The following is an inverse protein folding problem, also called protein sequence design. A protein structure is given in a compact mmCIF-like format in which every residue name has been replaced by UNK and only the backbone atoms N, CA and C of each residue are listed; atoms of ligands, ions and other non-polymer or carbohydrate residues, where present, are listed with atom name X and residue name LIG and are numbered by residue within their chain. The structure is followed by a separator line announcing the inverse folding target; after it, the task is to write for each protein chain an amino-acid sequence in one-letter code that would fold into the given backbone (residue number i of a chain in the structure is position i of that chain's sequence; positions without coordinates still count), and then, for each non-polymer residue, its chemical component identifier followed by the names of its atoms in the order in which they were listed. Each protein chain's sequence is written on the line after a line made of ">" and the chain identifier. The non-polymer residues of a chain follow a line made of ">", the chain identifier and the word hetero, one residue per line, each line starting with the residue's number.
data_IF_560119294444
#
_entry.id   IF_560119294444
#
_cell.length_a   1.000
_cell.length_b   1.000
_cell.length_c   1.000
_cell.angle_alpha   90.00
_cell.angle_beta   90.00
_cell.angle_gamma   90.00
#
_symmetry.space_group_name_H-M   'P 1'
#
loop_
_entity.id
_entity.type
_entity.pdbx_description
1 polymer ?
#
# COMPACT_ATOMS: atom_id res chain seq x y z
N UNK A 1 -22.94 20.81 27.52
CA UNK A 1 -22.03 19.40 26.61
C UNK A 1 -21.45 18.87 28.20
N UNK A 2 -21.44 16.87 28.19
CA UNK A 2 -21.57 16.56 29.45
C UNK A 2 -19.93 16.97 29.44
N UNK A 3 -19.18 16.49 30.71
CA UNK A 3 -17.45 16.56 31.14
C UNK A 3 -17.01 15.52 29.32
N UNK A 4 -16.05 15.59 29.76
CA UNK A 4 -14.96 15.17 29.48
C UNK A 4 -14.73 13.33 29.24
N UNK A 5 -14.63 13.60 30.79
CA UNK A 5 -14.23 12.56 31.76
C UNK A 5 -15.92 11.32 31.53
N UNK A 6 -16.80 12.19 31.83
CA UNK A 6 -18.18 11.31 31.53
C UNK A 6 -18.03 10.70 29.99
N UNK A 7 -17.66 11.54 28.82
CA UNK A 7 -18.29 11.09 27.53
C UNK A 7 -17.48 9.71 27.46
N UNK A 8 -15.99 9.73 27.88
CA UNK A 8 -14.85 8.76 27.55
C UNK A 8 -15.29 7.75 28.94
N UNK A 9 -15.40 7.48 29.90
CA UNK A 9 -16.32 6.64 30.60
C UNK A 9 -17.41 5.93 29.89
N UNK A 10 -18.54 6.79 29.53
CA UNK A 10 -19.27 5.93 28.63
C UNK A 10 -19.12 5.36 27.14
N UNK A 11 -18.05 5.58 26.56
CA UNK A 11 -17.58 4.97 25.27
C UNK A 11 -16.62 4.28 25.74
N UNK A 12 -15.69 3.70 26.51
CA UNK A 12 -15.51 2.83 27.05
C UNK A 12 -16.65 1.49 27.75
N UNK A 13 -17.81 1.65 28.08
CA UNK A 13 -18.72 1.04 28.61
C UNK A 13 -19.19 0.36 27.20
N UNK A 14 -19.30 1.80 25.83
CA UNK A 14 -19.85 0.76 24.69
C UNK A 14 -19.00 0.37 24.14
N UNK A 15 -17.67 0.38 24.07
CA UNK A 15 -16.87 -0.41 23.21
C UNK A 15 -16.52 -1.62 24.13
N UNK A 16 -16.90 -1.60 25.32
CA UNK A 16 -16.84 -3.37 26.09
C UNK A 16 -17.76 -3.81 25.59
N UNK A 17 -18.78 -3.79 25.59
CA UNK A 17 -20.11 -4.00 25.33
C UNK A 17 -20.12 -5.00 23.78
N UNK A 18 -19.72 -4.18 22.78
CA UNK A 18 -19.23 -4.19 21.50
C UNK A 18 -18.93 -5.30 20.95
N UNK A 19 -16.93 -5.00 21.51
CA UNK A 19 -16.34 -6.33 22.06
C UNK A 19 -16.52 -7.40 22.33
N UNK A 20 -17.47 -7.93 22.95
CA UNK A 20 -18.27 -9.09 23.86
C UNK A 20 -19.35 -9.37 22.78
N UNK A 21 -20.09 -8.72 21.81
CA UNK A 21 -21.23 -8.50 20.83
C UNK A 21 -22.18 -8.83 21.79
N UNK A 22 -22.33 -8.17 23.07
CA UNK A 22 -23.57 -7.69 24.12
C UNK A 22 -23.82 -6.27 24.15
N UNK A 23 -24.68 -6.24 22.51
CA UNK A 23 -25.07 -5.62 22.06
C UNK A 23 -27.09 -4.90 22.58
N UNK A 24 -27.60 -5.80 23.16
CA UNK A 24 -28.72 -6.23 22.81
C UNK A 24 -29.33 -4.88 23.22
N UNK A 25 -29.19 -4.35 24.53
CA UNK A 25 -29.37 -3.05 25.06
C UNK A 25 -29.27 -2.13 24.50
N UNK A 26 -28.20 -2.10 24.06
CA UNK A 26 -27.29 -0.77 23.47
C UNK A 26 -28.25 -0.58 21.85
N UNK A 27 -28.29 -1.45 21.54
CA UNK A 27 -29.25 -1.43 20.19
C UNK A 27 -30.65 -0.91 20.13
N UNK A 28 -31.37 -1.50 21.76
CA UNK A 28 -32.81 -0.75 22.06
C UNK A 28 -32.70 0.80 22.29
N UNK A 29 -31.42 0.85 23.02
CA UNK A 29 -30.98 2.42 23.42
C UNK A 29 -31.16 3.41 22.30
N UNK A 30 -30.45 2.47 21.26
CA UNK A 30 -30.05 3.55 20.23
C UNK A 30 -31.39 3.54 19.03
N UNK A 31 -32.07 2.62 19.21
CA UNK A 31 -33.75 2.62 18.80
C UNK A 31 -34.09 3.92 18.78
N UNK A 32 -34.24 4.22 20.41
CA UNK A 32 -35.12 5.67 20.54
C UNK A 32 -34.38 6.62 20.28
N UNK A 33 -33.13 7.10 20.04
CA UNK A 33 -32.23 8.05 19.79
C UNK A 33 -32.71 8.65 18.70
N UNK A 34 -32.64 10.26 19.01
CA UNK A 34 -32.50 11.11 17.67
C UNK A 34 -31.73 10.33 16.63
N UNK A 35 -31.66 9.87 15.07
CA UNK A 35 -31.08 9.87 14.25
C UNK A 35 -29.55 10.90 13.95
N UNK A 36 -30.19 12.02 14.49
CA UNK A 36 -28.35 12.74 14.15
C UNK A 36 -27.52 12.47 15.57
N UNK A 37 -27.89 12.64 16.19
CA UNK A 37 -26.91 11.52 17.62
C UNK A 37 -26.33 10.49 17.27
N UNK A 38 -27.35 9.36 17.30
CA UNK A 38 -26.92 7.88 16.58
C UNK A 38 -25.79 8.39 15.35
N UNK A 39 -26.42 8.87 14.71
CA UNK A 39 -24.90 9.12 13.54
C UNK A 39 -23.44 9.55 13.82
N UNK A 40 -23.83 10.72 15.02
CA UNK A 40 -22.53 11.39 15.67
C UNK A 40 -21.79 10.39 16.43
N UNK A 41 -22.23 9.52 16.89
CA UNK A 41 -21.97 8.35 18.35
C UNK A 41 -20.96 7.09 16.92
N UNK A 42 -22.05 7.02 16.03
CA UNK A 42 -21.41 5.88 15.28
C UNK A 42 -20.08 6.55 14.40
N UNK A 43 -20.25 7.86 13.97
CA UNK A 43 -19.25 8.29 13.60
C UNK A 43 -17.87 8.42 14.83
N UNK A 44 -18.14 8.69 15.53
CA UNK A 44 -16.98 8.99 16.23
C UNK A 44 -16.44 7.36 16.81
N UNK A 45 -17.21 6.34 17.06
CA UNK A 45 -16.85 4.74 16.91
C UNK A 45 -16.09 4.05 15.87
N UNK A 46 -16.49 4.52 14.42
CA UNK A 46 -15.96 4.27 13.10
C UNK A 46 -14.18 4.81 13.35
N UNK A 47 -14.44 6.36 14.14
CA UNK A 47 -13.10 6.90 14.03
C UNK A 47 -11.84 6.87 14.55
N UNK A 48 -12.28 5.43 15.64
CA UNK A 48 -11.05 4.83 16.30
C UNK A 48 -10.91 3.69 15.63
N UNK A 49 -11.31 3.12 14.48
CA UNK A 49 -10.97 1.86 13.56
C UNK A 49 -10.43 2.44 12.53
N UNK A 50 -10.08 3.09 11.97
CA UNK A 50 -10.13 3.85 11.22
C UNK A 50 -8.39 3.09 10.71
N UNK A 51 -7.81 2.36 9.92
CA UNK A 51 -6.74 1.50 9.77
C UNK A 51 -5.68 2.89 8.91
N UNK A 52 -6.17 4.32 8.54
CA UNK A 52 -5.13 4.96 7.92
C UNK A 52 -5.09 6.36 9.16
N UNK A 53 -5.85 6.42 9.99
CA UNK A 53 -5.57 7.07 11.03
C UNK A 53 -4.67 6.10 12.25
N UNK A 54 -4.93 5.31 12.76
CA UNK A 54 -3.92 4.63 13.62
C UNK A 54 -2.24 4.41 12.83
N UNK A 55 -1.92 4.46 12.02
CA UNK A 55 -0.74 4.54 11.64
C UNK A 55 -0.15 6.06 11.11
N UNK A 56 -0.84 7.18 11.48
CA UNK A 56 -0.18 8.22 11.60
C UNK A 56 0.28 8.85 13.13
N UNK A 57 0.12 7.60 13.62
CA UNK A 57 0.41 7.92 15.15
C UNK A 57 0.94 9.53 16.25
N UNK A 58 -0.61 9.49 15.59
CA UNK A 58 -1.04 11.23 16.53
C UNK A 58 -1.66 10.13 17.77
N UNK A 59 -0.89 9.97 19.01
CA UNK A 59 -0.76 9.24 20.21
C UNK A 59 -2.06 10.08 20.87
N UNK A 60 -3.68 10.49 20.78
CA UNK A 60 -4.44 10.97 21.46
C UNK A 60 -4.54 10.20 22.50
N UNK A 61 -4.58 11.13 23.92
CA UNK A 61 -4.93 10.61 25.31
C UNK A 61 -5.88 10.03 25.06
N UNK A 62 -7.53 10.02 24.35
CA UNK A 62 -8.39 9.34 24.35
C UNK A 62 -8.14 8.01 23.80
N UNK A 63 -7.16 7.46 22.61
CA UNK A 63 -7.25 6.17 21.84
C UNK A 63 -6.39 5.38 23.13
N UNK A 64 -5.61 6.12 23.68
CA UNK A 64 -5.01 5.18 25.24
C UNK A 64 -6.11 4.88 26.07
N UNK A 65 -7.41 5.39 26.43
CA UNK A 65 -8.28 5.20 27.15
C UNK A 65 -9.19 4.18 26.61
N UNK A 66 -9.60 4.64 25.29
CA UNK A 66 -11.08 3.68 24.82
C UNK A 66 -10.64 2.18 23.99
N UNK A 67 -9.59 2.13 23.27
CA UNK A 67 -9.05 0.84 22.42
C UNK A 67 -8.23 0.34 23.32
N UNK A 68 -7.25 0.44 24.76
CA UNK A 68 -7.66 -0.74 25.44
C UNK A 68 -8.65 -1.27 26.46
N UNK A 69 -10.22 -0.70 26.16
CA UNK A 69 -11.07 -0.82 26.87
C UNK A 69 -11.76 -1.63 25.72
N UNK A 70 -11.62 -1.41 24.33
CA UNK A 70 -12.02 -2.78 23.09
C UNK A 70 -11.51 -3.71 23.62
N UNK A 71 -10.40 -3.75 23.34
CA UNK A 71 -8.72 -4.65 23.21
C UNK A 71 -9.07 -5.89 24.40
N UNK A 72 -9.13 -5.47 25.52
CA UNK A 72 -9.17 -6.48 26.91
C UNK A 72 -10.64 -6.75 26.95
N UNK A 73 -11.22 -6.60 26.20
CA UNK A 73 -13.02 -8.21 26.19
C UNK A 73 -12.92 -8.11 24.90
N UNK A 74 -11.95 -8.01 23.91
CA UNK A 74 -12.49 -8.62 22.94
C UNK A 74 -12.07 -10.22 23.20
N UNK A 75 -12.67 -10.98 22.54
CA UNK A 75 -12.46 -12.38 22.30
C UNK A 75 -11.53 -13.15 22.29
N UNK A 76 -10.94 -14.55 22.96
CA UNK A 76 -9.57 -14.82 21.99
C UNK A 76 -9.78 -15.57 20.60
N UNK A 77 -10.91 -16.00 20.53
CA UNK A 77 -11.63 -16.28 19.39
C UNK A 77 -11.47 -15.17 18.07
N UNK A 78 -11.71 -14.18 18.43
CA UNK A 78 -11.56 -13.07 17.41
C UNK A 78 -10.48 -12.91 16.72
N UNK A 79 -10.49 -13.70 15.04
CA UNK A 79 -9.30 -13.71 14.03
C UNK A 79 -8.91 -12.01 13.89
N UNK A 80 -10.28 -10.75 13.96
CA UNK A 80 -9.90 -9.79 13.63
C UNK A 80 -10.82 -8.70 14.77
N UNK A 81 -9.67 -7.45 15.47
CA UNK A 81 -10.60 -6.72 15.78
C UNK A 81 -11.64 -5.81 15.57
N UNK A 82 -11.92 -6.19 14.06
CA UNK A 82 -13.09 -5.28 13.26
C UNK A 82 -14.31 -6.07 13.40
N UNK A 83 -14.40 -7.40 13.49
CA UNK A 83 -15.49 -8.34 13.13
C UNK A 83 -16.53 -7.63 14.07
N UNK A 84 -16.55 -7.42 15.30
CA UNK A 84 -17.41 -7.10 16.35
C UNK A 84 -18.23 -5.96 15.70
N UNK A 85 -17.27 -4.83 15.40
CA UNK A 85 -17.60 -3.90 14.88
C UNK A 85 -18.60 -3.42 13.47
N UNK A 86 -18.41 -4.42 12.65
CA UNK A 86 -19.14 -4.39 11.38
C UNK A 86 -20.48 -5.55 11.93
N UNK A 87 -20.20 -6.28 12.75
CA UNK A 87 -21.56 -6.79 13.22
C UNK A 87 -22.75 -6.02 13.71
N UNK A 88 -21.74 -5.30 14.93
CA UNK A 88 -22.73 -4.14 15.71
C UNK A 88 -23.31 -3.08 14.56
N UNK A 89 -22.87 -2.72 13.66
CA UNK A 89 -23.49 -2.12 12.65
C UNK A 89 -24.10 -2.72 11.85
N UNK A 90 -23.89 -3.54 11.36
CA UNK A 90 -25.15 -4.57 11.11
C UNK A 90 -26.54 -4.97 11.88
N UNK A 91 -26.10 -5.11 13.23
CA UNK A 91 -27.29 -4.78 13.82
C UNK A 91 -28.00 -4.09 14.29
N UNK A 92 -27.42 -2.65 14.36
CA UNK A 92 -28.24 -0.87 14.11
C UNK A 92 -28.47 -1.34 12.77
N UNK A 93 -28.28 -1.24 11.95
CA UNK A 93 -28.95 -1.21 10.12
C UNK A 93 -30.34 -1.96 10.20
N UNK A 94 -30.12 -3.37 10.88
CA UNK A 94 -31.49 -3.97 11.02
C UNK A 94 -32.42 -4.10 11.77
N UNK A 95 -31.82 -3.42 13.25
CA UNK A 95 -33.37 -2.70 14.14
C UNK A 95 -33.66 -1.20 14.42
N UNK A 96 -33.59 -0.45 13.14
CA UNK A 96 -34.52 1.09 12.47
C UNK A 96 -34.42 0.59 11.05
N UNK A 97 -35.85 1.40 10.76
CA UNK A 97 -36.33 2.11 9.55
C UNK A 97 -35.34 2.18 8.78
N UNK A 98 -34.73 3.31 9.42
CA UNK A 98 -33.53 4.48 8.69
C UNK A 98 -31.95 4.03 9.00
N UNK A 99 -32.16 2.65 9.43
CA UNK A 99 -30.55 2.01 9.77
C UNK A 99 -29.61 2.06 9.21
N UNK A 100 -29.82 1.47 7.81
CA UNK A 100 -28.97 1.12 6.69
C UNK A 100 -28.49 3.16 6.47
N UNK A 101 -29.45 3.79 5.90
CA UNK A 101 -29.41 5.24 5.76
C UNK A 101 -28.17 5.87 6.81
N UNK A 102 -28.45 5.08 8.55
CA UNK A 102 -27.94 5.76 9.61
C UNK A 102 -25.79 5.35 9.45
N UNK A 103 -26.05 4.11 9.39
CA UNK A 103 -24.68 3.52 8.97
C UNK A 103 -23.98 4.20 7.72
N UNK A 104 -24.39 4.05 6.79
CA UNK A 104 -23.87 4.47 5.31
C UNK A 104 -23.36 5.90 5.69
N UNK A 105 -24.35 6.76 5.73
CA UNK A 105 -24.22 8.21 6.29
C UNK A 105 -22.85 8.17 7.33
N UNK A 106 -22.90 7.37 8.79
CA UNK A 106 -21.64 7.98 9.36
C UNK A 106 -20.39 7.16 8.99
N UNK A 107 -20.06 7.16 7.63
CA UNK A 107 -18.68 6.74 6.87
C UNK A 107 -18.64 5.06 6.95
N UNK A 108 -19.31 4.11 6.99
CA UNK A 108 -19.01 2.72 7.24
C UNK A 108 -18.60 2.78 5.73
N UNK A 109 -18.76 3.14 4.55
CA UNK A 109 -18.11 2.47 3.19
C UNK A 109 -16.76 3.17 3.29
N UNK A 110 -15.50 4.23 3.97
CA UNK A 110 -14.85 5.07 3.90
C UNK A 110 -14.63 3.77 5.03
N UNK A 111 -14.83 3.64 5.86
CA UNK A 111 -13.89 2.17 6.50
C UNK A 111 -14.03 1.47 5.94
N UNK A 112 -14.60 0.48 5.35
CA UNK A 112 -14.74 -0.99 4.78
C UNK A 112 -13.56 -0.26 3.17
N UNK A 113 -13.62 0.94 2.87
CA UNK A 113 -12.72 1.33 1.42
C UNK A 113 -11.42 1.42 2.24
N UNK A 114 -11.12 1.81 3.40
CA UNK A 114 -9.90 2.34 4.09
C UNK A 114 -9.29 0.70 4.46
N UNK A 115 -10.34 -0.06 4.81
CA UNK A 115 -9.48 -1.59 5.22
C UNK A 115 -9.32 -2.19 4.04
N UNK A 116 -9.75 -2.09 2.70
CA UNK A 116 -9.30 -2.77 1.84
C UNK A 116 -7.96 -2.04 1.23
N UNK A 117 -7.94 -0.72 1.40
CA UNK A 117 -6.74 -0.13 0.79
C UNK A 117 -5.91 -0.63 2.26
N UNK A 118 -6.03 -0.56 3.69
CA UNK A 118 -4.91 -1.36 4.01
C UNK A 118 -4.89 -3.08 4.10
N UNK A 119 -5.40 -3.46 2.72
CA UNK A 119 -4.95 -5.00 2.85
C UNK A 119 -5.83 -5.22 3.95
N UNK A 120 -6.99 -5.02 4.43
CA UNK A 120 -7.64 -5.62 5.76
C UNK A 120 -6.51 -6.05 7.23
N UNK A 121 -5.80 -5.39 6.95
CA UNK A 121 -4.72 -4.82 8.52
C UNK A 121 -5.45 -4.37 9.38
N UNK A 122 -5.10 -4.87 10.35
CA UNK A 122 -6.07 -5.04 11.68
C UNK A 122 -5.31 -3.80 12.44
N UNK A 123 -6.06 -2.68 12.46
CA UNK A 123 -5.90 -1.26 13.16
C UNK A 123 -5.50 -1.56 14.85
N UNK A 124 -6.07 -2.24 15.25
CA UNK A 124 -6.11 -2.58 16.83
C UNK A 124 -4.49 -3.55 17.22
N UNK A 125 -4.20 -3.79 16.44
CA UNK A 125 -3.07 -5.02 16.40
C UNK A 125 -1.83 -4.77 15.92
N UNK A 126 -1.90 -3.55 14.88
CA UNK A 126 -0.83 -3.15 14.42
C UNK A 126 0.50 -3.30 14.84
N UNK A 127 0.75 -2.66 16.29
CA UNK A 127 1.77 -2.69 17.25
C UNK A 127 2.31 -4.31 17.84
N UNK A 128 1.67 -4.52 17.77
CA UNK A 128 1.86 -6.71 18.28
C UNK A 128 2.67 -7.42 17.34
N UNK A 129 3.86 -7.88 17.69
CA UNK A 129 4.67 -8.67 16.68
C UNK A 129 4.12 -9.72 16.78
N UNK A 130 3.19 -10.31 16.69
CA UNK A 130 2.42 -11.56 16.21
C UNK A 130 1.24 -10.66 15.08
N UNK A 131 1.31 -10.61 14.17
CA UNK A 131 0.55 -10.38 12.93
C UNK A 131 0.21 -11.38 12.45
N UNK A 132 -0.70 -12.59 13.19
CA UNK A 132 -1.64 -13.45 12.55
C UNK A 132 -2.32 -12.55 11.58
N UNK A 133 -2.22 -12.52 10.22
CA UNK A 133 -3.04 -12.25 9.42
C UNK A 133 -4.65 -12.74 9.02
N UNK A 134 -5.62 -12.69 9.78
CA UNK A 134 -6.52 -13.35 9.28
C UNK A 134 -7.58 -12.74 8.25
N UNK A 135 -7.55 -12.58 6.79
CA UNK A 135 -7.97 -11.35 6.40
C UNK A 135 -9.15 -12.40 6.01
N UNK A 136 -9.34 -13.37 5.38
CA UNK A 136 -10.12 -14.58 5.23
C UNK A 136 -12.03 -13.99 5.68
N UNK A 137 -11.18 -14.12 7.25
CA UNK A 137 -12.41 -14.06 8.63
C UNK A 137 -13.00 -12.45 8.60
N UNK A 138 -12.23 -11.62 8.44
CA UNK A 138 -12.75 -10.21 8.20
C UNK A 138 -13.23 -9.74 6.86
N UNK A 139 -12.52 -10.12 5.83
CA UNK A 139 -13.43 -9.98 4.20
C UNK A 139 -14.81 -10.59 4.02
N UNK A 140 -14.90 -11.83 4.66
CA UNK A 140 -16.36 -12.53 5.01
C UNK A 140 -17.35 -11.84 5.67
N UNK A 141 -17.16 -11.34 7.09
CA UNK A 141 -17.68 -10.34 7.87
C UNK A 141 -18.32 -9.23 6.82
N UNK A 142 -17.18 -8.32 6.66
CA UNK A 142 -17.35 -7.27 5.12
C UNK A 142 -18.33 -7.77 4.22
N UNK A 143 -17.95 -8.96 3.46
CA UNK A 143 -18.81 -9.27 2.27
C UNK A 143 -20.21 -9.41 2.87
N UNK A 144 -20.23 -10.18 3.75
CA UNK A 144 -21.93 -10.60 4.44
C UNK A 144 -22.57 -9.11 4.88
N UNK A 145 -21.79 -8.39 5.15
CA UNK A 145 -22.33 -6.86 5.39
C UNK A 145 -22.98 -6.04 4.35
N UNK A 146 -21.71 -6.25 3.24
CA UNK A 146 -22.16 -5.85 1.86
C UNK A 146 -23.54 -6.17 1.23
N UNK A 147 -23.90 -7.83 1.31
CA UNK A 147 -25.03 -8.19 0.87
C UNK A 147 -25.96 -7.91 1.20
N UNK A 148 -25.96 -7.58 2.66
CA UNK A 148 -27.40 -6.87 3.12
C UNK A 148 -27.72 -5.38 2.71
N UNK A 149 -26.36 -4.72 2.72
CA UNK A 149 -26.41 -3.30 2.02
C UNK A 149 -27.06 -3.30 0.51
N UNK A 150 -26.91 -3.88 0.21
CA UNK A 150 -27.19 -4.21 -1.43
C UNK A 150 -28.69 -4.85 -1.29
N UNK A 151 -29.10 -5.66 -0.53
CA UNK A 151 -30.36 -5.73 -0.74
C UNK A 151 -31.38 -4.64 0.00
N UNK A 152 -30.70 -3.52 0.66
CA UNK A 152 -31.58 -2.62 0.74
C UNK A 152 -31.42 -1.62 -0.64
N UNK A 153 -32.58 -0.90 -0.90
CA UNK A 153 -32.70 -0.27 -2.02
C UNK A 153 -32.32 0.98 -1.78
N UNK A 154 -31.97 1.78 -0.76
CA UNK A 154 -30.94 3.14 -0.40
C UNK A 154 -29.62 2.72 -0.41
N UNK A 155 -29.23 1.57 0.29
CA UNK A 155 -27.80 0.87 0.13
C UNK A 155 -26.84 0.99 -1.18
N UNK A 156 -27.88 0.17 -1.45
CA UNK A 156 -27.49 -0.14 -3.12
C UNK A 156 -27.21 1.07 -3.97
N UNK A 157 -27.94 2.49 -4.01
CA UNK A 157 -27.95 3.50 -4.60
C UNK A 157 -26.38 4.09 -4.02
N UNK A 158 -26.05 4.30 -2.66
CA UNK A 158 -24.90 4.56 -2.26
C UNK A 158 -23.92 3.76 -2.44
N UNK A 159 -23.71 2.33 -2.36
CA UNK A 159 -22.46 1.75 -2.69
C UNK A 159 -22.74 2.48 -4.67
N UNK A 160 -23.31 2.34 -5.33
CA UNK A 160 -23.45 2.29 -6.40
C UNK A 160 -22.64 3.57 -7.16
N UNK A 161 -22.61 4.38 -6.23
CA UNK A 161 -21.73 6.06 -6.12
C UNK A 161 -20.76 5.94 -5.72
N UNK A 162 -20.12 5.09 -4.98
CA UNK A 162 -18.89 4.91 -3.86
C UNK A 162 -17.83 4.26 -4.62
N UNK A 163 -16.54 4.78 -4.30
CA UNK A 163 -15.39 4.23 -4.50
C UNK A 163 -15.36 2.26 -4.53
N UNK A 164 -15.70 2.30 -3.52
CA UNK A 164 -15.47 0.88 -3.01
C UNK A 164 -16.00 -0.28 -3.62
N UNK A 165 -17.42 0.06 -4.72
CA UNK A 165 -17.96 -0.64 -5.76
C UNK A 165 -16.83 -1.15 -7.05
N UNK A 166 -15.89 0.01 -7.64
CA UNK A 166 -14.83 -0.71 -8.16
C UNK A 166 -13.69 -0.85 -7.75
N UNK A 167 -13.38 -0.88 -6.59
CA UNK A 167 -12.29 -1.30 -5.83
C UNK A 167 -12.38 -2.60 -4.90
N UNK A 168 -13.26 -2.93 -4.97
CA UNK A 168 -13.77 -3.93 -3.50
C UNK A 168 -13.39 -5.41 -4.04
N UNK A 169 -12.82 -6.12 -3.42
CA UNK A 169 -12.12 -7.49 -4.46
C UNK A 169 -13.81 -8.22 -4.73
N UNK A 170 -13.23 -9.10 -6.08
CA UNK A 170 -14.62 -10.08 -6.62
C UNK A 170 -15.11 -10.41 -5.90
N UNK A 171 -16.53 -10.63 -5.15
CA UNK A 171 -17.32 -12.20 -4.59
C UNK A 171 -17.92 -12.17 -5.41
N UNK A 172 -17.91 -13.72 -5.85
CA UNK A 172 -19.24 -13.94 -6.34
C UNK A 172 -20.88 -13.54 -5.76
N UNK A 173 -21.31 -13.77 -4.74
CA UNK A 173 -22.41 -13.42 -3.90
C UNK A 173 -22.40 -11.27 -4.31
N UNK A 174 -21.52 -10.78 -4.34
CA UNK A 174 -21.36 -9.00 -4.23
C UNK A 174 -21.28 -8.93 -5.93
N UNK A 175 -22.47 -9.20 -6.60
CA UNK A 175 -22.84 -8.87 -7.76
C UNK A 175 -22.50 -7.05 -7.68
N UNK A 176 -21.67 -6.66 -8.14
CA UNK A 176 -21.37 -5.27 -8.33
C UNK A 176 -20.83 -5.27 -9.80
N UNK A 177 -21.75 -6.08 -10.43
CA UNK A 177 -22.14 -6.12 -12.30
C UNK A 177 -20.91 -7.47 -12.16
N UNK A 178 -21.72 -8.01 -13.07
CA UNK A 178 -21.63 -9.73 -13.47
C UNK A 178 -20.39 -9.68 -14.29
N UNK A 179 -19.60 -8.85 -14.93
CA UNK A 179 -18.54 -8.92 -15.95
C UNK A 179 -17.26 -8.64 -15.13
N UNK A 180 -16.13 -9.82 -15.23
CA UNK A 180 -14.96 -9.03 -14.79
C UNK A 180 -14.10 -8.17 -15.84
N UNK A 181 -14.59 -8.20 -16.97
CA UNK A 181 -15.02 -7.20 -18.81
C UNK A 181 -14.60 -5.78 -18.19
N UNK A 182 -13.80 -4.98 -18.26
CA UNK A 182 -13.71 -3.71 -17.61
C UNK A 182 -13.31 -3.48 -16.75
N UNK A 183 -12.95 -4.66 -15.52
CA UNK A 183 -12.30 -4.43 -14.34
C UNK A 183 -11.32 -3.10 -14.20
N UNK A 184 -9.92 -3.69 -14.87
CA UNK A 184 -9.26 -2.55 -15.43
C UNK A 184 -9.49 -0.94 -14.96
N UNK A 185 -10.23 -0.81 -16.26
CA UNK A 185 -10.43 0.47 -16.55
C UNK A 185 -11.45 1.40 -15.49
N UNK A 186 -12.52 0.27 -14.86
CA UNK A 186 -13.62 0.98 -13.62
C UNK A 186 -12.54 0.98 -12.69
N UNK A 187 -11.82 0.01 -12.15
CA UNK A 187 -10.93 0.22 -10.61
C UNK A 187 -9.68 1.24 -11.12
N UNK A 188 -9.15 1.65 -11.89
CA UNK A 188 -9.05 2.74 -13.07
C UNK A 188 -9.37 4.28 -12.22
N UNK A 189 -10.50 4.11 -12.62
CA UNK A 189 -11.90 5.31 -12.71
C UNK A 189 -11.65 5.29 -11.13
N UNK A 190 -12.20 4.83 -10.02
CA UNK A 190 -12.31 4.92 -9.01
C UNK A 190 -10.76 5.14 -7.89
N UNK A 191 -9.69 4.64 -8.48
CA UNK A 191 -8.79 5.21 -7.83
C UNK A 191 -8.58 6.28 -7.82
N UNK A 192 -8.83 7.22 -9.18
CA UNK A 192 -8.89 8.82 -9.54
C UNK A 192 -9.44 9.60 -8.44
N UNK A 193 -10.86 8.89 -8.13
CA UNK A 193 -11.66 9.51 -7.46
C UNK A 193 -11.07 9.64 -5.66
N UNK A 194 -10.22 8.53 -5.59
CA UNK A 194 -9.58 8.12 -4.74
C UNK A 194 -8.38 9.22 -3.98
N UNK A 195 -8.16 9.56 -3.06
CA UNK A 195 -7.11 10.95 -2.76
C UNK A 195 -5.68 9.90 -2.79
N UNK A 196 -4.84 10.79 -2.55
CA UNK A 196 -3.31 10.48 -2.99
C UNK A 196 -3.09 9.33 -2.12
N UNK A 197 -3.42 10.14 -0.41
CA UNK A 197 -2.61 9.17 0.54
C UNK A 197 -3.39 7.82 0.98
N UNK A 198 -4.37 7.53 0.07
CA UNK A 198 -4.95 6.14 0.37
C UNK A 198 -4.23 5.46 -0.99
N UNK A 199 -3.66 6.20 -1.94
CA UNK A 199 -3.05 5.47 -2.90
C UNK A 199 -1.99 4.99 -2.13
N UNK A 200 -1.09 6.09 -0.97
CA UNK A 200 0.13 5.53 -0.96
C UNK A 200 0.44 4.50 0.15
N UNK A 201 -1.27 4.54 0.91
CA UNK A 201 -1.51 3.61 1.73
C UNK A 201 -1.55 2.13 1.43
N UNK A 202 -2.35 1.94 0.09
CA UNK A 202 -2.75 0.85 -0.95
C UNK A 202 -0.78 0.35 -1.42
N UNK A 203 -0.26 1.02 -1.65
CA UNK A 203 1.14 0.68 -2.26
C UNK A 203 2.09 0.22 -0.89
N UNK A 204 1.70 1.06 0.39
CA UNK A 204 2.54 -0.03 1.06
C UNK A 204 1.99 -1.15 1.33
N UNK A 205 0.77 -0.93 2.13
CA UNK A 205 -0.04 -2.32 2.25
C UNK A 205 0.39 -3.32 1.71
N UNK A 206 0.25 -3.58 0.31
CA UNK A 206 0.77 -4.47 -0.67
C UNK A 206 2.11 -4.77 -0.56
N UNK A 207 3.06 -3.88 -0.30
CA UNK A 207 4.47 -3.84 0.11
C UNK A 207 4.55 -5.15 0.95
N UNK A 208 4.40 -4.21 1.86
CA UNK A 208 4.37 -5.06 3.66
C UNK A 208 3.14 -6.73 3.39
N UNK A 209 2.34 -6.56 2.57
CA UNK A 209 1.71 -8.01 3.07
C UNK A 209 3.16 -9.18 1.84
N UNK A 210 3.32 -8.76 0.55
CA UNK A 210 4.31 -9.50 0.24
C UNK A 210 5.53 -9.48 1.22
N UNK A 211 6.26 -8.66 1.84
CA UNK A 211 7.62 -8.13 2.65
C UNK A 211 7.42 -9.28 3.89
N UNK A 212 6.79 -9.48 4.42
CA UNK A 212 6.68 -9.73 6.14
C UNK A 212 5.79 -10.87 5.77
N UNK A 213 4.50 -11.36 4.82
CA UNK A 213 3.91 -12.85 4.71
C UNK A 213 4.55 -13.71 4.09
N UNK A 214 5.19 -13.07 2.74
CA UNK A 214 5.54 -14.11 1.53
C UNK A 214 6.85 -14.76 2.27
N UNK A 215 7.66 -14.57 3.07
CA UNK A 215 9.08 -14.36 3.32
C UNK A 215 9.52 -15.40 4.16
N UNK A 216 9.01 -15.92 4.65
CA UNK A 216 9.34 -17.11 5.88
C UNK A 216 9.54 -18.36 5.52
N UNK A 217 8.34 -18.90 5.14
CA UNK A 217 8.12 -20.37 4.86
C UNK A 217 7.81 -20.99 3.62
N UNK A 218 8.00 -20.53 2.58
CA UNK A 218 7.42 -21.00 0.91
C UNK A 218 6.06 -20.61 1.34
N UNK A 219 5.49 -20.61 -0.21
CA UNK A 219 4.04 -20.07 -0.11
C UNK A 219 3.99 -21.80 0.73
N UNK A 220 3.62 -21.69 1.69
CA UNK A 220 2.83 -23.19 2.32
C UNK A 220 1.73 -23.91 1.22
N UNK A 221 1.96 -25.71 0.88
CA UNK A 221 1.16 -25.73 -0.25
C UNK A 221 -0.55 -25.23 0.33
N UNK A 222 -0.90 -25.09 1.23
CA UNK A 222 -1.89 -24.35 1.54
C UNK A 222 -2.23 -23.18 1.04
N UNK A 223 -1.48 -22.31 1.19
CA UNK A 223 -1.35 -21.07 0.75
C UNK A 223 -1.48 -20.65 -0.64
N UNK A 224 -0.57 -21.92 -1.36
CA UNK A 224 -0.89 -22.00 -2.47
C UNK A 224 -2.05 -22.42 -2.79
N UNK A 225 -2.74 -23.30 -2.45
CA UNK A 225 -4.27 -23.86 -2.94
C UNK A 225 -5.32 -22.57 -2.72
N UNK A 226 -5.67 -21.54 -1.42
CA UNK A 226 -5.94 -20.55 -1.31
C UNK A 226 -5.57 -19.08 -2.05
N UNK A 227 -4.37 -18.88 -1.98
CA UNK A 227 -3.88 -17.65 -3.08
C UNK A 227 -4.21 -18.12 -4.20
N UNK A 228 -3.85 -19.50 -5.06
CA UNK A 228 -4.49 -20.03 -6.13
C UNK A 228 -6.04 -19.39 -6.70
N UNK A 229 -6.96 -19.38 -6.05
CA UNK A 229 -7.93 -18.43 -6.33
C UNK A 229 -7.60 -17.35 -7.02
N UNK A 230 -7.25 -16.72 -8.52
CA UNK A 230 -6.89 -16.36 -9.24
C UNK A 230 -6.90 -14.82 -8.77
N UNK A 231 -8.40 -14.22 -8.21
CA UNK A 231 -8.99 -12.80 -8.11
C UNK A 231 -7.92 -12.24 -7.49
N UNK A 232 -7.13 -12.47 -6.05
CA UNK A 232 -6.67 -12.18 -5.09
C UNK A 232 -5.40 -11.09 -5.58
N UNK A 233 -4.48 -12.21 -6.41
CA UNK A 233 -3.27 -11.37 -6.88
C UNK A 233 -3.43 -10.05 -8.12
N UNK A 234 -4.82 -10.30 -8.99
CA UNK A 234 -5.29 -9.16 -9.70
C UNK A 234 -5.40 -7.93 -9.34
N UNK A 235 -5.81 -7.53 -8.41
CA UNK A 235 -6.26 -6.45 -8.08
C UNK A 235 -4.93 -5.54 -7.38
N UNK A 236 -3.95 -6.24 -6.30
CA UNK A 236 -2.83 -5.76 -6.16
C UNK A 236 -1.67 -5.33 -7.25
N UNK A 237 -1.68 -6.36 -8.39
CA UNK A 237 -1.05 -5.83 -9.41
C UNK A 237 -1.54 -4.89 -10.77
N UNK A 238 -2.85 -5.04 -10.82
CA UNK A 238 -3.41 -4.17 -11.18
C UNK A 238 -3.33 -2.85 -10.81
N UNK A 239 -3.15 -2.65 -9.92
CA UNK A 239 -2.79 -1.20 -8.62
C UNK A 239 -1.61 -0.89 -9.23
N UNK A 240 -0.82 -1.59 -8.75
CA UNK A 240 0.28 -1.28 -8.61
C UNK A 240 1.02 -1.22 -10.36
N UNK A 241 0.88 -1.24 -11.22
CA UNK A 241 1.02 -1.14 -12.89
C UNK A 241 0.36 -0.33 -12.89
N UNK A 242 -1.04 0.27 -12.74
CA UNK A 242 -1.44 1.74 -12.74
C UNK A 242 -0.90 2.50 -11.89
N UNK A 243 -0.64 2.60 -10.60
CA UNK A 243 0.46 3.85 -10.04
C UNK A 243 1.44 3.67 -10.39
N UNK A 244 2.62 3.00 -11.09
CA UNK A 244 3.84 2.54 -11.51
C UNK A 244 3.53 3.72 -12.94
N UNK A 245 2.78 3.55 -13.89
CA UNK A 245 2.66 4.39 -15.03
C UNK A 245 2.05 5.51 -15.11
N UNK A 246 1.21 6.04 -13.92
CA UNK A 246 0.45 6.79 -13.90
C UNK A 246 1.53 8.26 -13.99
N UNK A 247 1.03 9.18 -15.08
CA UNK A 247 1.35 10.63 -15.31
C UNK A 247 0.65 11.60 -13.99
N UNK A 248 0.05 11.29 -13.44
CA UNK A 248 -1.23 12.55 -12.79
C UNK A 248 -0.83 11.91 -11.20
N UNK A 249 0.38 10.91 -11.04
CA UNK A 249 0.78 10.89 -10.02
C UNK A 249 1.93 11.61 -9.29
N UNK A 250 2.49 12.17 -8.09
CA UNK A 250 3.91 11.82 -8.15
C UNK A 250 4.93 11.35 -8.05
N UNK A 251 5.94 11.60 -8.78
CA UNK A 251 7.01 10.55 -9.24
C UNK A 251 7.63 9.72 -7.97
N UNK A 252 7.85 10.09 -6.54
CA UNK A 252 8.01 8.94 -5.54
C UNK A 252 6.47 8.27 -5.50
N UNK A 253 5.44 8.42 -5.98
CA UNK A 253 4.37 6.94 -5.37
C UNK A 253 4.38 6.41 -6.82
N UNK A 254 5.13 6.59 -7.86
CA UNK A 254 4.94 6.00 -8.97
C UNK A 254 6.60 4.56 -8.79
N UNK A 255 7.40 5.69 -8.03
CA UNK A 255 8.68 4.47 -7.68
C UNK A 255 8.04 3.81 -6.38
N UNK A 256 7.54 4.32 -5.77
CA UNK A 256 7.44 3.58 -4.68
C UNK A 256 6.30 2.34 -5.15
N UNK A 257 5.47 2.38 -6.21
CA UNK A 257 4.59 1.67 -6.65
C UNK A 257 5.46 0.27 -7.62
N UNK A 258 6.36 1.36 -8.10
CA UNK A 258 7.09 0.39 -8.91
C UNK A 258 8.18 -0.58 -8.21
N UNK A 259 8.68 -0.32 -6.71
CA UNK A 259 9.54 -1.32 -6.26
C UNK A 259 8.44 -2.23 -5.56
N UNK A 260 7.54 -1.91 -5.01
CA UNK A 260 6.40 -2.89 -4.30
C UNK A 260 5.64 -3.87 -5.55
N UNK A 261 5.41 -3.52 -6.92
CA UNK A 261 5.71 -4.49 -8.04
C UNK A 261 6.93 -5.32 -8.43
N UNK A 262 8.61 -4.93 -8.46
CA UNK A 262 9.28 -5.71 -8.65
C UNK A 262 9.39 -6.49 -7.15
N UNK A 263 9.13 -6.15 -5.80
CA UNK A 263 8.72 -7.29 -4.74
C UNK A 263 7.78 -8.31 -5.46
N UNK A 264 6.55 -7.94 -5.81
CA UNK A 264 5.24 -8.45 -6.13
C UNK A 264 6.12 -9.91 -7.16
N UNK A 265 6.84 -9.33 -8.28
CA UNK A 265 7.14 -9.83 -9.29
C UNK A 265 8.51 -11.10 -8.96
N UNK A 266 8.99 -10.53 -8.03
CA UNK A 266 9.78 -11.53 -7.22
C UNK A 266 10.00 -12.48 -6.96
N UNK A 267 8.34 -12.52 -6.38
CA UNK A 267 7.65 -13.82 -5.33
C UNK A 267 6.95 -15.08 -6.11
N UNK A 268 6.66 -14.09 -7.31
CA UNK A 268 5.37 -14.81 -8.23
C UNK A 268 6.15 -15.67 -9.38
N UNK A 269 5.64 -17.03 -9.88
CA UNK A 269 6.10 -17.31 -11.25
C UNK A 269 5.62 -16.48 -12.50
N UNK A 270 6.98 -16.36 -13.13
CA UNK A 270 6.63 -15.72 -14.55
C UNK A 270 5.68 -16.31 -15.11
N UNK A 271 5.32 -17.13 -15.34
CA UNK A 271 3.86 -17.86 -16.02
C UNK A 271 2.77 -17.07 -15.34
N UNK A 272 2.66 -16.48 -14.43
CA UNK A 272 1.71 -16.25 -13.31
C UNK A 272 1.17 -14.50 -13.88
N UNK A 273 2.67 -13.68 -13.70
CA UNK A 273 3.00 -12.91 -14.40
C UNK A 273 2.53 -12.11 -15.46
N UNK A 274 3.17 -13.05 -16.44
CA UNK A 274 2.77 -13.22 -17.98
C UNK A 274 0.86 -13.25 -18.11
N UNK A 275 -0.09 -14.16 -17.80
CA UNK A 275 -1.05 -14.15 -17.38
C UNK A 275 -1.87 -12.94 -16.90
N UNK A 276 -1.24 -12.42 -16.25
CA UNK A 276 -1.76 -10.73 -15.16
C UNK A 276 -1.77 -9.86 -16.31
N UNK A 277 -0.28 -9.59 -16.86
CA UNK A 277 0.31 -8.93 -17.97
C UNK A 277 -0.81 -8.79 -19.14
N UNK A 278 -1.24 -10.03 -19.79
CA UNK A 278 -1.63 -10.21 -20.62
C UNK A 278 -3.55 -9.78 -20.40
N UNK A 279 -3.90 -10.32 -19.40
CA UNK A 279 -4.86 -9.75 -19.07
C UNK A 279 -5.77 -8.30 -18.85
N UNK A 280 -4.15 -7.98 -17.85
CA UNK A 280 -4.41 -6.00 -18.58
C UNK A 280 -4.55 -5.77 -19.42
N UNK A 281 -3.53 -6.05 -20.43
CA UNK A 281 -3.82 -5.52 -22.08
C UNK A 281 -4.85 -5.75 -22.19
N UNK A 282 -5.29 -7.17 -22.21
CA UNK A 282 -6.47 -7.40 -22.85
C UNK A 282 -7.73 -6.44 -22.10
N UNK A 283 -8.30 -6.10 -21.15
CA UNK A 283 -9.32 -5.44 -20.69
C UNK A 283 -8.59 -3.78 -20.66
N UNK A 284 -7.46 -3.41 -21.37
CA UNK A 284 -7.03 -1.96 -21.18
C UNK A 284 -7.29 -1.34 -22.66
N UNK A 285 -7.41 -0.25 -22.90
CA UNK A 285 -7.73 0.42 -24.53
C UNK A 285 -5.94 0.28 -24.63
N UNK A 286 -6.00 0.04 -26.17
CA UNK A 286 -4.22 0.24 -26.09
C UNK A 286 -3.83 1.70 -26.56
N UNK A 287 -4.38 2.14 -26.67
CA UNK A 287 -3.20 3.31 -26.17
C UNK A 287 -2.74 3.91 -25.13
N UNK A 288 -3.72 3.43 -23.89
CA UNK A 288 -3.52 3.55 -22.85
C UNK A 288 -2.52 3.05 -22.18
N UNK A 289 -2.22 1.24 -22.76
CA UNK A 289 -1.53 0.70 -21.54
C UNK A 289 -0.68 0.73 -22.29
N UNK A 290 -0.14 1.17 -23.89
CA UNK A 290 0.76 1.45 -24.23
C UNK A 290 1.44 2.76 -23.55
N UNK A 291 0.36 4.18 -22.80
CA UNK A 291 1.31 5.10 -22.47
C UNK A 291 1.85 4.57 -21.29
N UNK A 292 0.99 3.60 -20.58
CA UNK A 292 1.33 3.10 -18.95
C UNK A 292 2.75 2.21 -18.91
N UNK A 293 2.82 1.20 -20.34
CA UNK A 293 4.19 1.26 -20.44
C UNK A 293 5.07 1.74 -20.42
N UNK A 294 5.05 2.51 -21.78
CA UNK A 294 5.89 3.61 -21.78
C UNK A 294 6.75 4.05 -20.67
N UNK A 295 5.63 5.07 -20.16
CA UNK A 295 6.17 5.70 -18.71
C UNK A 295 6.67 4.14 -17.73
N UNK A 296 6.53 3.32 -17.09
CA UNK A 296 7.10 2.25 -16.85
C UNK A 296 8.27 2.09 -17.24
N UNK A 297 8.53 1.99 -18.64
CA UNK A 297 9.91 2.05 -19.00
C UNK A 297 10.92 2.66 -19.02
N UNK A 298 10.58 4.24 -19.46
CA UNK A 298 10.96 5.11 -18.82
C UNK A 298 11.17 5.64 -17.42
N UNK A 299 10.52 5.36 -16.55
CA UNK A 299 10.69 5.24 -15.03
C UNK A 299 11.91 3.85 -14.48
N UNK A 300 11.74 2.69 -15.21
CA UNK A 300 12.68 1.80 -15.06
C UNK A 300 14.32 2.07 -15.67
N UNK A 301 14.28 2.78 -16.88
CA UNK A 301 15.74 3.59 -17.35
C UNK A 301 16.84 4.51 -16.04
N UNK A 302 15.08 5.64 -15.58
CA UNK A 302 15.85 5.84 -14.70
C UNK A 302 16.46 5.67 -13.23
N UNK A 303 15.37 4.66 -13.29
CA UNK A 303 16.07 3.59 -11.86
C UNK A 303 17.11 2.73 -11.81
N UNK A 304 17.43 2.86 -13.50
CA UNK A 304 19.16 1.44 -13.62
C UNK A 304 19.81 2.53 -13.73
N UNK A 305 19.61 3.94 -14.60
CA UNK A 305 20.92 4.46 -14.62
C UNK A 305 20.92 5.32 -12.79
N UNK A 306 19.98 5.62 -11.78
CA UNK A 306 20.22 5.37 -10.85
C UNK A 306 20.84 4.85 -9.64
N UNK A 307 20.84 3.77 -10.41
CA UNK A 307 21.35 2.40 -9.78
C UNK A 307 22.97 1.95 -10.26
N UNK A 308 22.79 2.10 -11.16
CA UNK A 308 24.67 2.18 -12.05
C UNK A 308 25.28 3.29 -10.99
N UNK A 309 24.73 4.31 -11.30
CA UNK A 309 25.43 5.43 -10.76
C UNK A 309 25.84 5.50 -9.14
N UNK A 310 25.21 4.72 -8.45
CA UNK A 310 24.69 4.47 -6.94
C UNK A 310 25.88 3.72 -7.11
N UNK A 311 25.98 2.41 -8.03
CA UNK A 311 27.23 1.53 -7.90
C UNK A 311 28.23 1.96 -8.53
N UNK A 312 28.60 3.17 -9.55
CA UNK A 312 29.93 3.41 -9.54
C UNK A 312 30.28 4.61 -8.39
N UNK A 313 29.40 5.87 -7.54
CA UNK A 313 29.66 6.12 -6.30
C UNK A 313 30.05 5.44 -5.72
N UNK A 314 29.58 4.46 -4.91
CA UNK A 314 29.85 3.46 -3.93
C UNK A 314 31.15 2.61 -4.31
N UNK A 315 31.74 2.17 -5.16
CA UNK A 315 32.88 1.93 -5.55
C UNK A 315 33.69 2.45 -5.68
N UNK A 316 33.32 4.24 -6.28
CA UNK A 316 34.42 5.35 -6.17
C UNK A 316 34.75 5.69 -4.43
N UNK A 317 33.20 5.45 -3.90
CA UNK A 317 33.56 6.10 -1.95
C UNK A 317 34.64 4.63 -1.22
N UNK A 318 34.01 4.00 -1.67
CA UNK A 318 34.89 2.49 -1.01
C UNK A 318 36.84 2.85 -1.74
N UNK A 319 36.54 2.83 -3.06
CA UNK A 319 37.84 3.22 -3.77
C UNK A 319 38.83 4.56 -2.80
N UNK A 320 38.22 5.58 -2.37
CA UNK A 320 38.68 6.78 -1.56
C UNK A 320 38.92 5.97 -0.44
N UNK A 321 38.68 5.37 0.08
CA UNK A 321 38.47 4.74 1.97
C UNK A 321 37.61 6.01 2.66
N UNK A 322 36.95 6.49 2.18
CA UNK A 322 35.93 7.54 2.19
C UNK A 322 35.20 6.26 2.99
N UNK A 323 34.28 5.45 3.00
CA UNK A 323 33.56 4.31 3.19
C UNK A 323 34.85 3.38 3.99
N UNK A 324 35.51 3.42 4.76
CA UNK A 324 36.63 2.54 5.63
C UNK A 324 35.90 1.76 6.64
N UNK A 325 35.82 0.05 6.07
CA UNK A 325 35.56 -0.96 7.07
C UNK A 325 36.10 -0.90 7.72
N UNK A 326 37.34 -0.35 7.75
CA UNK A 326 38.43 -0.32 9.31
C UNK A 326 38.02 0.22 10.42
N UNK A 327 36.86 0.05 10.90
CA UNK A 327 36.11 0.98 11.94
C UNK A 327 35.79 0.00 12.84
N UNK A 328 36.64 -0.89 13.91
CA UNK A 328 36.29 -1.32 15.15
C UNK A 328 35.51 -2.86 14.80
N UNK A 329 36.66 -3.65 15.17
CA UNK A 329 36.76 -4.52 16.35
C UNK A 329 37.89 -5.88 15.76
N UNK A 330 39.08 -5.54 17.24
CA UNK A 330 39.96 -6.59 17.73
C UNK A 330 39.01 -7.56 17.91
N UNK A 331 38.72 -8.37 17.49
CA UNK A 331 38.28 -9.78 17.46
C UNK A 331 39.59 -11.17 18.07
N UNK A 332 39.77 -11.61 18.85
CA UNK A 332 40.69 -12.41 19.64
C UNK A 332 40.43 -13.92 18.28
N UNK A 333 41.97 -13.98 17.80
CA UNK A 333 41.65 -15.30 16.93
C UNK A 333 41.70 -17.01 17.11
N UNK A 334 40.92 -17.07 18.34
CA UNK A 334 40.73 -18.25 19.06
C UNK A 334 38.87 -19.10 18.87
N UNK A 335 38.25 -18.43 18.51
CA UNK A 335 36.52 -18.63 18.22
C UNK A 335 36.65 -19.49 17.03
N UNK A 336 36.33 -20.82 17.03
CA UNK A 336 35.87 -21.79 16.29
C UNK A 336 34.02 -22.08 15.94
N UNK A 337 33.47 -21.06 15.02
CA UNK A 337 32.28 -21.63 14.65
C UNK A 337 32.43 -22.22 13.06
N UNK A 338 31.11 -22.86 12.72
CA UNK A 338 31.23 -23.98 11.66
C UNK A 338 30.85 -23.25 10.67
N UNK A 339 30.63 -22.73 9.43
CA UNK A 339 30.39 -23.18 7.87
C UNK A 339 28.29 -22.79 8.13
N UNK A 340 28.84 -21.25 7.71
CA UNK A 340 27.48 -20.11 7.22
C UNK A 340 27.68 -20.62 5.40
N UNK A 341 26.77 -21.79 4.97
CA UNK A 341 25.79 -21.94 3.82
C UNK A 341 24.91 -20.57 3.65
N UNK A 342 26.03 -19.75 2.72
CA UNK A 342 24.93 -18.41 2.03
C UNK A 342 24.32 -19.20 0.91
N UNK A 343 22.86 -19.36 0.64
CA UNK A 343 22.08 -19.45 -0.63
C UNK A 343 22.02 -18.42 -1.44
N UNK A 344 22.77 -18.16 -2.05
CA UNK A 344 22.66 -17.21 -3.19
C UNK A 344 21.65 -16.61 -3.99
N UNK A 345 21.27 -15.55 -4.12
CA UNK A 345 20.15 -15.11 -4.61
C UNK A 345 20.74 -14.47 -6.07
N UNK A 346 19.78 -15.51 -6.84
CA UNK A 346 20.08 -15.35 -8.49
C UNK A 346 18.80 -14.46 -9.18
N UNK A 347 18.55 -13.43 -8.57
CA UNK A 347 17.13 -12.65 -8.72
C UNK A 347 17.55 -11.51 -9.77
N UNK A 348 18.25 -11.03 -9.62
CA UNK A 348 19.15 -10.00 -10.53
C UNK A 348 18.80 -9.62 -12.48
N UNK A 349 19.70 -10.78 -12.71
CA UNK A 349 19.38 -11.18 -14.47
C UNK A 349 18.12 -11.45 -14.46
N UNK A 350 17.19 -12.03 -13.58
CA UNK A 350 16.03 -12.34 -14.32
C UNK A 350 14.71 -11.09 -14.40
N UNK A 351 14.91 -10.03 -13.41
CA UNK A 351 14.30 -9.07 -13.60
C UNK A 351 14.64 -8.06 -14.98
N UNK A 352 16.06 -8.46 -15.45
CA UNK A 352 16.31 -7.41 -16.55
C UNK A 352 15.65 -8.24 -17.99
N UNK A 353 15.64 -9.93 -17.41
CA UNK A 353 14.97 -10.56 -18.49
C UNK A 353 13.39 -10.04 -18.66
N UNK A 354 12.43 -10.04 -17.85
CA UNK A 354 11.52 -9.60 -18.01
C UNK A 354 10.91 -8.27 -18.24
N UNK A 355 12.11 -7.56 -17.95
CA UNK A 355 11.84 -6.30 -18.72
C UNK A 355 12.41 -6.07 -19.80
N UNK A 356 13.12 -6.26 -20.41
CA UNK A 356 13.37 -6.83 -21.73
C UNK A 356 12.65 -8.01 -22.63
N UNK A 357 12.14 -8.78 -22.00
CA UNK A 357 10.69 -9.65 -23.08
C UNK A 357 9.15 -8.25 -22.62
N UNK A 358 9.12 -7.86 -21.52
CA UNK A 358 7.66 -7.00 -21.76
C UNK A 358 8.00 -5.76 -22.97
N UNK A 359 9.65 -5.23 -23.07
CA UNK A 359 9.79 -4.39 -24.10
C UNK A 359 9.74 -5.39 -25.89
N UNK A 360 9.86 -6.73 -25.46
CA UNK A 360 10.21 -7.25 -26.28
C UNK A 360 8.51 -7.79 -27.15
N UNK A 361 7.78 -7.98 -26.23
CA UNK A 361 6.47 -8.03 -26.42
C UNK A 361 5.30 -6.95 -27.24
N UNK A 362 6.10 -5.80 -26.25
CA UNK A 362 5.34 -5.00 -27.04
C UNK A 362 5.81 -4.10 -28.04
N UNK A 363 7.16 -4.09 -28.51
CA UNK A 363 7.64 -3.91 -29.77
C UNK A 363 7.50 -4.76 -30.98
N UNK A 364 7.13 -6.28 -30.38
CA UNK A 364 7.05 -7.27 -31.82
C UNK A 364 5.58 -7.78 -31.98
N UNK A 365 4.61 -7.48 -31.25
CA UNK A 365 3.32 -8.26 -31.28
C UNK A 365 2.48 -7.40 -31.92
N UNK A 366 3.28 -6.44 -33.15
CA UNK A 366 2.01 -5.77 -33.69
C UNK A 366 2.76 -5.18 -35.26
N UNK A 367 2.89 -6.01 -36.21
CA UNK A 367 3.73 -6.04 -37.36
C UNK A 367 2.59 -4.85 -37.92
N UNK A 368 0.75 -5.22 -37.82
CA UNK A 368 0.16 -4.68 -39.00
C UNK A 368 -0.98 -3.71 -38.02
N UNK A 369 -1.06 -3.04 -37.20
CA UNK A 369 -1.12 -2.13 -36.26
C UNK A 369 -0.65 -0.84 -36.07
N UNK A 370 0.68 -0.64 -36.25
CA UNK A 370 1.75 0.56 -35.50
C UNK A 370 2.23 0.50 -36.99
N UNK A 371 2.58 0.26 -38.28
CA UNK A 371 2.70 1.11 -39.30
C UNK A 371 2.15 1.68 -40.20
N UNK A 372 1.14 2.25 -39.28
CA UNK A 372 -0.31 3.12 -40.25
C UNK A 372 -0.16 4.88 -39.39
N UNK A 373 0.08 4.62 -38.05
CA UNK A 373 -0.12 6.09 -37.68
C UNK A 373 1.35 6.99 -37.58
N UNK A 374 2.35 6.18 -37.50
CA UNK A 374 3.99 6.88 -37.24
C UNK A 374 4.18 7.33 -38.71
N UNK A 375 3.93 8.38 -39.59
CA UNK A 375 4.84 8.85 -40.10
C UNK A 375 5.61 9.68 -39.96
N UNK A 376 7.01 9.14 -39.67
CA UNK A 376 7.81 9.91 -39.19
C UNK A 376 9.42 9.08 -39.32
N UNK A 377 9.78 8.79 -40.17
CA UNK A 377 10.85 7.79 -40.20
C UNK A 377 11.93 7.81 -40.15
N UNK A 378 11.82 9.14 -39.08
CA UNK A 378 13.16 9.16 -38.83
C UNK A 378 13.52 8.81 -37.40
N UNK A 379 12.37 8.65 -36.10
CA UNK A 379 11.91 8.53 -34.75
C UNK A 379 12.40 6.50 -34.97
N UNK A 380 12.15 6.03 -35.81
CA UNK A 380 11.93 4.31 -35.51
C UNK A 380 13.71 4.32 -35.08
N UNK A 381 14.98 4.98 -36.23
CA UNK A 381 16.30 4.63 -36.21
C UNK A 381 16.99 4.90 -34.64
N UNK A 382 16.15 5.67 -33.93
CA UNK A 382 16.81 5.88 -32.55
C UNK A 382 16.74 5.23 -31.69
N UNK A 383 15.16 4.44 -31.46
CA UNK A 383 15.09 3.30 -30.66
C UNK A 383 15.37 2.10 -30.87
N UNK A 384 15.96 1.66 -31.96
CA UNK A 384 16.61 0.32 -32.87
C UNK A 384 18.01 0.59 -32.28
N UNK A 385 18.48 1.72 -32.60
CA UNK A 385 20.09 1.90 -31.94
C UNK A 385 20.23 2.08 -30.83
N UNK A 386 19.56 2.49 -29.62
CA UNK A 386 19.72 2.56 -28.25
C UNK A 386 19.75 1.03 -27.71
N UNK A 387 18.58 0.35 -28.22
CA UNK A 387 18.74 -1.20 -27.79
C UNK A 387 20.10 -1.95 -28.33
N UNK A 388 20.29 -1.91 -30.02
CA UNK A 388 21.35 -2.67 -30.54
C UNK A 388 22.50 -2.10 -29.68
N UNK A 389 23.15 -0.81 -29.91
CA UNK A 389 24.08 -0.58 -29.48
C UNK A 389 24.64 -0.50 -28.09
N UNK A 390 23.66 -1.44 -27.54
CA UNK A 390 23.75 -1.35 -26.03
C UNK A 390 23.95 -2.95 -25.81
N UNK A 391 23.79 -3.84 -26.93
CA UNK A 391 23.50 -5.17 -26.65
C UNK A 391 24.49 -5.97 -27.00
N UNK A 392 25.47 -5.64 -27.82
CA UNK A 392 26.89 -6.13 -28.17
C UNK A 392 27.91 -6.20 -27.41
N UNK A 393 27.83 -5.63 -26.38
CA UNK A 393 28.88 -5.32 -24.92
C UNK A 393 28.38 -6.17 -23.97
N UNK A 394 27.59 -6.67 -23.81
CA UNK A 394 26.87 -7.44 -22.69
C UNK A 394 27.02 -8.99 -22.60
N UNK A 395 27.11 -9.12 -23.75
CA UNK A 395 27.20 -10.91 -24.03
C UNK A 395 28.71 -11.52 -23.61
N UNK A 396 29.59 -10.59 -23.72
CA UNK A 396 31.39 -11.45 -23.64
C UNK A 396 31.95 -10.30 -22.32
N UNK A 397 31.04 -9.81 -21.21
CA UNK A 397 31.66 -9.42 -19.91
C UNK A 397 31.30 -10.83 -18.88
N UNK A 398 31.75 -11.58 -18.71
CA UNK A 398 31.76 -12.32 -17.83
C UNK A 398 32.54 -11.13 -16.54
N UNK A 399 31.56 -10.30 -16.05
CA UNK A 399 31.87 -9.97 -14.97
C UNK A 399 32.14 -10.39 -13.59
N UNK A 400 33.35 -11.21 -13.34
CA UNK A 400 33.15 -11.76 -11.48
C UNK A 400 32.87 -11.11 -10.76
N UNK A 401 31.20 -11.03 -10.22
CA UNK A 401 30.66 -10.25 -9.12
C UNK A 401 31.49 -10.60 -8.33
N UNK A 402 32.15 -10.11 -7.20
CA UNK A 402 32.21 -10.98 -5.63
C UNK A 402 31.02 -11.66 -5.07
N UNK A 403 30.59 -12.71 -4.60
CA UNK A 403 29.58 -13.55 -4.11
C UNK A 403 28.95 -12.78 -2.69
N UNK A 404 29.38 -11.72 -2.66
CA UNK A 404 29.57 -11.21 -0.97
C UNK A 404 28.41 -9.93 -0.21
N UNK A 405 28.11 -9.46 -1.69
CA UNK A 405 27.00 -8.36 -1.26
C UNK A 405 25.12 -8.63 -1.28
N UNK A 406 24.90 -9.08 -0.37
CA UNK A 406 23.43 -9.34 -0.18
C UNK A 406 22.27 -8.08 -0.18
N UNK A 407 21.04 -7.77 -0.84
CA UNK A 407 20.41 -7.22 -1.00
C UNK A 407 19.80 -6.19 0.61
N UNK A 408 20.83 -5.96 1.17
CA UNK A 408 20.64 -5.33 2.46
C UNK A 408 20.60 -3.50 2.44
N UNK A 409 20.96 -3.01 1.05
CA UNK A 409 20.90 -1.76 1.05
C UNK A 409 19.56 -1.41 0.93
N UNK A 410 18.51 -1.87 0.85
CA UNK A 410 16.96 -1.54 0.70
C UNK A 410 16.60 -1.26 2.55
N UNK A 411 16.88 -2.26 2.84
CA UNK A 411 16.88 -2.05 4.45
C UNK A 411 17.52 -0.85 5.35
N UNK A 412 18.97 -0.78 4.75
CA UNK A 412 19.39 0.56 5.76
C UNK A 412 19.26 1.66 5.52
N UNK A 413 18.05 2.10 4.90
CA UNK A 413 17.52 3.41 5.07
C UNK A 413 16.71 3.19 6.39
N UNK A 414 17.93 3.92 7.62
CA UNK A 414 17.86 4.36 8.83
C UNK A 414 16.35 3.93 9.95
N UNK A 415 17.57 3.58 10.49
CA UNK A 415 16.59 3.16 11.87
C UNK A 415 15.82 4.08 12.40
N UNK A 416 14.11 3.84 12.91
CA UNK A 416 13.10 5.00 12.41
C UNK A 416 13.76 6.04 13.57
N UNK A 417 14.40 5.26 14.51
CA UNK A 417 15.17 6.55 15.38
C UNK A 417 16.16 7.31 15.09
N UNK A 418 16.70 7.06 14.11
CA UNK A 418 17.72 8.29 13.72
C UNK A 418 16.84 8.72 12.52
N UNK A 419 16.33 8.93 11.66
CA UNK A 419 15.14 9.32 10.93
C UNK A 419 14.57 10.37 11.87
N UNK A 420 13.87 10.51 12.75
CA UNK A 420 13.02 10.89 13.61
C UNK A 420 14.65 12.01 14.31
N UNK A 421 15.83 12.03 14.50
CA UNK A 421 16.59 12.84 15.04
C UNK A 421 17.15 13.64 13.62
N UNK A 422 16.85 13.04 12.85
CA UNK A 422 18.25 14.02 11.40
C UNK A 422 16.83 14.75 10.86
N UNK A 423 15.62 14.11 11.14
CA UNK A 423 14.41 14.99 10.36
C UNK A 423 14.04 16.27 11.90
N UNK A 424 14.13 15.91 12.60
CA UNK A 424 14.24 17.13 13.56
C UNK A 424 15.69 18.20 13.69
N UNK A 425 16.58 17.17 13.48
CA UNK A 425 18.16 18.51 12.96
C UNK A 425 17.39 19.19 12.02
N UNK A 426 17.40 18.73 10.79
CA UNK A 426 16.73 19.07 9.38
C UNK A 426 15.87 20.42 9.65
N UNK A 427 14.20 20.23 10.17
CA UNK A 427 13.42 21.20 10.56
C UNK A 427 14.24 22.23 11.34
N UNK A 428 15.35 21.79 12.78
CA UNK A 428 15.86 22.91 13.28
C UNK A 428 16.79 23.50 12.62
N UNK A 429 17.53 23.09 11.99
CA UNK A 429 18.53 23.82 10.54
C UNK A 429 17.60 25.00 9.74
N UNK A 430 16.24 24.14 9.12
CA UNK A 430 15.92 24.77 7.86
C UNK A 430 15.06 26.40 8.56
N UNK A 431 14.35 25.93 9.48
CA UNK A 431 13.70 27.20 10.59
C UNK A 431 14.92 28.08 11.00
N UNK A 432 15.88 27.65 11.44
CA UNK A 432 16.78 28.88 12.34
C UNK A 432 16.93 29.52 10.55
N UNK A 433 17.36 29.64 9.93
CA UNK A 433 17.46 30.28 8.31
C UNK A 433 16.37 31.43 8.02
N UNK A 434 14.87 31.20 8.70
CA UNK A 434 14.09 32.05 8.60
C UNK A 434 13.71 32.97 9.57
N UNK A 435 14.69 32.49 10.92
CA UNK A 435 14.85 33.42 12.32
C UNK A 435 15.66 34.22 12.12
N UNK A 436 16.71 33.82 11.31
CA UNK A 436 18.15 35.23 11.16
C UNK A 436 18.20 36.30 10.07
N UNK A 437 16.91 36.16 9.59
CA UNK A 437 16.90 37.09 8.12
C UNK A 437 15.42 38.58 8.98
N UNK A 438 15.15 38.01 10.45
CA UNK A 438 14.51 39.92 10.64
C UNK A 438 14.81 40.75 11.66
N UNK A 439 16.83 40.28 11.79
CA UNK A 439 17.35 41.35 12.70
C UNK A 439 18.06 41.85 11.95
N UNK A 440 18.40 41.91 10.35
CA UNK A 440 19.55 42.87 9.65
C UNK A 440 18.72 44.00 8.87
N UNK A 441 17.98 44.70 9.35
CA UNK A 441 17.04 46.00 8.82
C UNK A 441 17.09 46.51 9.31
N UNK A 442 17.64 47.28 10.92
CA UNK A 442 17.01 48.28 11.39
C UNK A 442 18.39 49.17 12.27
N UNK A 443 19.12 49.64 11.02
CA UNK A 443 20.05 50.19 11.72
C UNK A 443 20.77 50.97 10.47
N UNK A 444 19.96 52.06 10.15
CA UNK A 444 21.04 53.70 9.90
C UNK A 444 19.85 54.32 9.31
N UNK A 445 19.80 55.62 11.07
CA UNK A 445 19.25 56.90 10.20
C UNK A 445 19.65 57.78 11.59
N UNK A 446 21.15 57.97 11.72
CA UNK A 446 21.06 59.45 12.73
C UNK A 446 21.04 60.36 11.94
N UNK A 447 20.70 61.59 13.27
CA UNK A 447 20.58 62.83 12.90
C UNK A 447 20.15 64.14 11.41
N UNK A 448 19.56 64.51 12.46
CA UNK A 448 19.72 66.14 12.74
C UNK A 448 18.14 66.99 12.61
N UNK A 449 18.18 68.09 13.39
CA UNK A 449 17.07 69.24 13.20
C UNK A 449 15.75 68.62 14.43
#
# INVERSE_FOLDING_TARGET
>A
MYPKSTRTRALRILMRQIARRSTTNLLQALSLWPVVESKLLLSEVLSWFDPIRASRGTEDEYENAILPAYRNHLSDWEDHSLAPIIDFFRAVASSTEQGWSTILDCGCLDLLLHLYVADFQDPVTLNSRTRSFSKSCISATCNSFLMEVLADGYGHRVVELHPLRGLWPPWPMLAFGSNTQNRCSRRRGMWKLVGKEQIQWRISSIYDALVMEWSLHGISGRAQTTLTTEPFLCDPFIDLLEFSGSSNLDEEICFRALRSMHKLWSRINTVEVNSRLRMYIEETPEDYAREIFIQLIHRLLLLSDILQLLDKTTTRLLACEALSLEGVVNVDPEDSFPHLNFCGTSQGPHYRMLVLSMMWDLLWKGPDGIASSIHNPHDELTWSRILVQNSDSLCELQILFPKQQHDNWADEWLNPSTYRIKASDHNINVYSWINNKGQASMGSRSDVG
#
